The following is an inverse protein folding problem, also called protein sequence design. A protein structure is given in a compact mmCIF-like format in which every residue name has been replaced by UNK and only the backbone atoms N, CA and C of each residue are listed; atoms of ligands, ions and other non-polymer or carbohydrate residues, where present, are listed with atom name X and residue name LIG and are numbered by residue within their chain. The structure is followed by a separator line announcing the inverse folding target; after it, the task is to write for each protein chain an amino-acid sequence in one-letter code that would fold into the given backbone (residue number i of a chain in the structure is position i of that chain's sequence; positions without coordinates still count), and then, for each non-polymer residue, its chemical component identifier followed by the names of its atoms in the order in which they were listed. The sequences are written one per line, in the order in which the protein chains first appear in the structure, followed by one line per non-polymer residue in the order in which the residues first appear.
data_IF_353920150496
#
_entry.id   IF_353920150496
#
_cell.length_a   1.000
_cell.length_b   1.000
_cell.length_c   1.000
_cell.angle_alpha   90.00
_cell.angle_beta   90.00
_cell.angle_gamma   90.00
#
_symmetry.space_group_name_H-M   'P 1'
#
loop_
_entity.id
_entity.type
_entity.pdbx_description
1 polymer ?
#
# COMPACT_ATOMS: atom_id res chain seq x y z
N UNK A 1 80.85 33.00 0.18
CA UNK A 1 80.78 32.98 -1.41
C UNK A 1 80.15 31.33 -1.37
N UNK A 2 78.95 30.88 -0.75
CA UNK A 2 77.77 31.03 -1.95
C UNK A 2 78.15 29.68 -2.64
N UNK A 3 77.74 28.62 -2.30
CA UNK A 3 76.44 27.78 -3.49
C UNK A 3 75.43 26.71 -2.79
N UNK A 4 74.41 27.25 -3.69
CA UNK A 4 73.27 26.41 -3.96
C UNK A 4 73.07 25.24 -3.60
N UNK A 5 72.38 24.51 -2.68
CA UNK A 5 71.79 23.18 -2.73
C UNK A 5 70.33 23.35 -2.65
N UNK A 6 69.64 23.47 -3.71
CA UNK A 6 68.27 23.70 -3.62
C UNK A 6 67.45 22.32 -3.57
N UNK A 7 66.95 22.04 -1.77
CA UNK A 7 65.93 21.34 -1.84
C UNK A 7 64.63 21.08 -2.41
N UNK A 8 64.25 20.11 -3.49
CA UNK A 8 62.79 20.07 -3.69
C UNK A 8 61.82 19.22 -2.59
N UNK A 9 61.08 19.79 -1.89
CA UNK A 9 60.08 19.29 -0.93
C UNK A 9 58.70 18.64 -2.19
N UNK A 10 59.01 17.66 -2.24
CA UNK A 10 57.89 16.92 -2.70
C UNK A 10 56.78 16.79 -1.63
N UNK A 11 55.63 17.56 -1.86
CA UNK A 11 54.50 17.37 -1.07
C UNK A 11 54.07 16.19 -1.51
N UNK A 12 53.93 14.76 -1.49
CA UNK A 12 53.12 13.83 -1.53
C UNK A 12 51.76 14.13 -0.79
N UNK A 13 50.80 14.48 -1.69
CA UNK A 13 49.53 14.53 -1.83
C UNK A 13 48.77 13.07 -1.73
N UNK A 14 49.10 12.75 -0.65
CA UNK A 14 47.94 11.08 -0.70
C UNK A 14 47.06 11.56 -0.66
N UNK A 15 46.24 11.19 -1.81
CA UNK A 15 44.65 10.61 -1.90
C UNK A 15 44.23 9.85 -1.02
N UNK A 16 42.87 10.47 -0.36
CA UNK A 16 42.53 9.23 0.72
C UNK A 16 42.19 8.12 -0.36
N UNK A 17 42.82 6.73 0.14
CA UNK A 17 42.34 5.52 -0.20
C UNK A 17 40.90 5.47 0.00
N UNK A 18 40.16 5.48 -0.43
CA UNK A 18 38.66 5.10 0.27
C UNK A 18 38.68 3.35 -0.06
N UNK A 19 38.61 2.63 1.18
CA UNK A 19 38.47 1.31 0.90
C UNK A 19 36.96 1.06 0.76
N UNK A 20 36.85 0.48 -0.17
CA UNK A 20 35.69 0.62 -1.16
C UNK A 20 35.19 -1.53 -0.65
N UNK A 21 35.01 -1.02 0.63
CA UNK A 21 33.74 -2.46 1.43
C UNK A 21 32.84 -2.21 0.62
N UNK A 22 32.07 -3.68 0.35
CA UNK A 22 30.69 -3.64 -0.62
C UNK A 22 30.15 -2.76 -0.21
N UNK A 23 29.28 -2.23 -1.08
CA UNK A 23 28.28 -1.04 -0.96
C UNK A 23 27.46 -1.53 -0.35
N UNK A 24 26.83 -2.67 -0.63
CA UNK A 24 25.79 -3.78 -0.51
C UNK A 24 25.89 -4.46 0.57
N UNK A 25 25.42 -5.17 1.72
CA UNK A 25 25.64 -6.43 2.35
C UNK A 25 24.44 -7.47 2.58
N UNK A 26 24.66 -8.51 2.02
CA UNK A 26 23.19 -9.01 2.51
C UNK A 26 23.14 -9.77 3.48
N UNK A 27 22.44 -8.96 4.57
CA UNK A 27 22.09 -9.09 5.71
C UNK A 27 20.23 -9.80 6.23
N UNK A 28 19.84 -10.57 5.04
CA UNK A 28 18.56 -10.67 5.12
C UNK A 28 18.37 -12.00 6.42
N UNK A 29 19.14 -12.81 6.35
CA UNK A 29 19.31 -13.48 7.62
C UNK A 29 19.68 -13.11 8.82
N UNK A 30 20.72 -12.36 8.67
CA UNK A 30 21.25 -11.42 10.19
C UNK A 30 20.16 -10.86 10.70
N UNK A 31 19.58 -10.12 9.63
CA UNK A 31 18.02 -8.97 9.96
C UNK A 31 16.84 -9.95 10.68
N UNK A 32 17.08 -11.66 10.18
CA UNK A 32 16.01 -12.02 11.19
C UNK A 32 14.76 -12.74 9.72
N UNK A 33 14.73 -11.40 8.58
CA UNK A 33 13.75 -12.14 7.51
C UNK A 33 14.33 -13.42 7.12
N UNK A 34 14.32 -14.19 7.42
CA UNK A 34 14.40 -15.64 7.38
C UNK A 34 12.92 -16.38 6.51
N UNK A 35 12.28 -16.15 5.45
CA UNK A 35 11.25 -17.07 4.94
C UNK A 35 11.94 -17.11 3.30
N UNK A 36 10.76 -17.99 2.90
CA UNK A 36 11.40 -18.63 1.06
C UNK A 36 10.28 -17.82 0.37
N UNK A 37 10.42 -16.85 -0.22
CA UNK A 37 9.29 -16.28 -1.16
C UNK A 37 9.09 -17.11 -2.21
N UNK A 38 8.03 -18.11 -1.93
CA UNK A 38 7.53 -19.22 -3.38
C UNK A 38 6.53 -18.86 -4.40
N UNK A 39 6.94 -18.77 -5.47
CA UNK A 39 5.87 -18.50 -6.17
C UNK A 39 5.53 -20.02 -6.73
N UNK A 40 4.59 -20.57 -5.35
CA UNK A 40 4.24 -22.06 -6.30
C UNK A 40 5.50 -23.17 -6.12
N UNK A 41 5.76 -23.84 -6.85
CA UNK A 41 6.61 -25.09 -6.71
C UNK A 41 6.71 -25.75 -7.79
N UNK A 42 7.91 -26.49 -8.16
CA UNK A 42 8.50 -27.37 -8.90
C UNK A 42 7.33 -28.17 -9.45
N UNK A 43 6.09 -28.52 -9.26
CA UNK A 43 4.88 -29.82 -9.84
C UNK A 43 3.86 -28.42 -10.38
N UNK A 44 4.05 -27.07 -10.79
CA UNK A 44 3.49 -26.29 -12.01
C UNK A 44 3.85 -26.55 -13.00
N UNK A 45 2.99 -27.56 -13.94
CA UNK A 45 3.64 -27.81 -15.05
C UNK A 45 3.50 -26.96 -16.48
N UNK A 46 2.54 -25.62 -15.98
CA UNK A 46 1.97 -24.52 -17.26
C UNK A 46 2.31 -23.33 -16.50
N UNK A 47 2.31 -22.90 -15.47
CA UNK A 47 2.33 -21.26 -15.18
C UNK A 47 4.18 -21.21 -14.69
N UNK A 48 4.60 -20.16 -15.64
CA UNK A 48 5.92 -19.76 -14.82
C UNK A 48 6.02 -18.53 -13.85
N UNK A 49 6.47 -19.11 -12.70
CA UNK A 49 7.37 -19.04 -11.76
C UNK A 49 8.11 -17.73 -11.93
N UNK A 50 6.96 -16.62 -12.34
CA UNK A 50 7.14 -15.01 -12.49
C UNK A 50 6.64 -14.41 -11.02
N UNK A 51 6.01 -14.85 -10.09
CA UNK A 51 4.86 -14.02 -8.86
C UNK A 51 6.04 -13.62 -8.41
N UNK A 52 6.51 -12.67 -7.77
CA UNK A 52 6.72 -12.10 -6.69
C UNK A 52 5.35 -11.71 -5.50
N UNK A 53 5.80 -11.75 -4.04
CA UNK A 53 4.63 -11.43 -3.19
C UNK A 53 4.92 -9.68 -3.38
N UNK A 54 3.95 -8.96 -3.19
CA UNK A 54 3.78 -7.53 -2.70
C UNK A 54 3.94 -7.66 -1.07
N UNK A 55 4.29 -6.65 -0.80
CA UNK A 55 4.59 -6.41 0.72
C UNK A 55 4.66 -4.77 1.27
N UNK A 56 4.73 -4.42 2.22
CA UNK A 56 4.05 -3.57 2.56
C UNK A 56 4.74 -2.85 4.24
N UNK A 57 5.86 -1.73 4.47
CA UNK A 57 6.05 -1.35 5.68
C UNK A 57 4.97 -0.35 6.73
N UNK A 58 4.88 -0.39 7.91
CA UNK A 58 3.94 0.18 8.83
C UNK A 58 4.19 0.00 10.07
N UNK A 59 4.10 0.56 11.86
CA UNK A 59 4.06 0.29 12.36
C UNK A 59 3.02 -0.83 13.13
N UNK A 60 3.13 -1.53 13.08
CA UNK A 60 1.66 -2.12 13.41
C UNK A 60 1.40 -2.17 15.28
N UNK A 61 2.55 -2.28 15.95
CA UNK A 61 2.77 -2.06 17.29
C UNK A 61 2.77 -0.79 18.06
N UNK A 62 3.19 0.33 17.25
CA UNK A 62 3.39 1.36 17.50
C UNK A 62 4.48 1.37 18.55
N UNK A 63 4.82 0.75 18.64
CA UNK A 63 6.39 1.16 18.92
C UNK A 63 7.56 1.86 18.15
N UNK A 64 6.81 2.45 16.85
CA UNK A 64 8.06 3.64 16.64
C UNK A 64 8.55 2.85 15.68
N UNK A 65 8.87 1.87 15.40
CA UNK A 65 9.64 1.30 14.43
C UNK A 65 9.24 0.68 13.01
N UNK A 66 9.38 0.77 11.96
CA UNK A 66 8.66 -0.16 10.43
C UNK A 66 8.57 -1.85 10.65
N UNK A 67 7.52 -2.39 10.75
CA UNK A 67 7.48 -3.79 10.69
C UNK A 67 7.03 -3.88 9.65
N UNK A 68 7.00 -5.28 8.59
CA UNK A 68 6.90 -5.64 7.14
C UNK A 68 6.05 -6.98 7.33
N UNK A 69 4.47 -6.94 6.43
CA UNK A 69 4.19 -7.76 6.03
C UNK A 69 4.46 -7.87 4.56
N UNK A 70 4.63 -9.45 4.26
CA UNK A 70 4.87 -10.05 2.69
C UNK A 70 3.91 -11.05 2.67
N UNK A 71 3.14 -11.09 1.42
CA UNK A 71 2.32 -12.03 1.08
C UNK A 71 3.07 -13.44 0.33
N UNK A 72 2.65 -14.73 0.35
CA UNK A 72 3.33 -15.60 -0.50
C UNK A 72 2.04 -15.99 -1.26
N UNK A 73 2.87 -17.13 -2.66
CA UNK A 73 2.02 -18.02 -3.29
C UNK A 73 2.00 -19.47 -2.94
N UNK A 74 1.42 -19.34 -2.42
CA UNK A 74 0.44 -20.93 -2.12
C UNK A 74 1.32 -21.41 -0.90
N UNK A 75 1.38 -20.50 0.09
CA UNK A 75 2.91 -20.76 1.29
C UNK A 75 1.76 -19.45 2.22
N UNK A 76 2.16 -19.94 3.91
CA UNK A 76 1.88 -18.64 4.56
C UNK A 76 2.30 -17.59 4.19
N UNK A 77 1.64 -16.67 5.04
CA UNK A 77 2.16 -15.22 4.45
C UNK A 77 2.90 -14.53 5.73
N UNK A 78 3.60 -13.67 5.61
CA UNK A 78 4.46 -13.38 6.82
C UNK A 78 4.56 -11.51 7.38
N UNK A 79 4.07 -12.12 8.38
CA UNK A 79 4.18 -10.58 9.52
C UNK A 79 5.36 -10.20 10.07
N UNK A 80 6.27 -9.51 9.93
CA UNK A 80 7.52 -9.61 10.79
C UNK A 80 7.42 -8.34 11.38
N UNK A 81 7.75 -8.36 12.75
CA UNK A 81 7.88 -7.55 14.04
C UNK A 81 9.24 -7.12 13.53
N UNK A 82 9.62 -5.66 13.75
CA UNK A 82 10.72 -5.30 13.52
C UNK A 82 11.36 -4.61 15.20
N UNK A 83 12.56 -5.58 15.81
CA UNK A 83 12.93 -5.16 17.04
C UNK A 83 13.98 -4.22 16.56
N UNK A 84 14.13 -3.10 16.57
CA UNK A 84 15.05 -2.70 16.12
C UNK A 84 16.35 -2.91 15.35
N UNK A 85 15.60 -2.99 14.40
CA UNK A 85 16.49 -3.62 13.01
C UNK A 85 16.59 -5.39 12.79
N UNK A 86 16.05 -5.93 13.97
CA UNK A 86 15.97 -7.62 13.42
C UNK A 86 14.46 -8.01 13.46
N UNK A 87 13.79 -8.28 12.39
CA UNK A 87 12.93 -8.81 12.58
C UNK A 87 12.13 -10.59 13.06
N UNK A 88 11.07 -10.42 13.36
CA UNK A 88 10.79 -11.50 14.10
C UNK A 88 9.20 -12.05 13.53
N UNK A 89 9.50 -13.00 12.89
CA UNK A 89 7.99 -13.57 12.33
C UNK A 89 7.10 -13.76 13.44
N UNK A 90 5.59 -13.12 13.25
CA UNK A 90 4.74 -13.13 14.55
C UNK A 90 3.19 -14.09 13.36
N UNK A 91 3.55 -13.88 12.74
CA UNK A 91 2.30 -14.10 11.21
C UNK A 91 1.17 -15.32 12.10
N UNK A 92 2.00 -16.49 12.74
CA UNK A 92 0.60 -17.42 13.59
C UNK A 92 0.71 -16.76 14.50
N UNK A 93 1.07 -15.98 15.15
CA UNK A 93 0.24 -15.80 16.52
C UNK A 93 -0.21 -14.33 16.49
N UNK A 94 0.12 -13.69 15.07
CA UNK A 94 -1.09 -12.39 14.60
C UNK A 94 -2.48 -13.13 13.84
N UNK A 95 -2.50 -14.28 13.84
CA UNK A 95 -3.31 -15.14 12.31
C UNK A 95 -3.65 -14.54 11.07
N UNK A 96 -2.27 -13.90 10.95
CA UNK A 96 -2.34 -13.22 9.75
C UNK A 96 -1.53 -14.41 8.10
N UNK A 97 -0.81 -15.25 8.41
CA UNK A 97 -0.21 -16.47 7.82
C UNK A 97 -1.29 -16.72 6.90
N UNK A 98 -2.55 -17.45 7.18
CA UNK A 98 -3.55 -18.08 6.41
C UNK A 98 -4.71 -17.57 6.45
N UNK A 99 -5.64 -17.52 5.35
CA UNK A 99 -6.91 -17.32 5.94
C UNK A 99 -8.08 -17.91 6.72
N UNK A 100 -9.28 -17.47 7.20
CA UNK A 100 -10.07 -17.37 8.48
C UNK A 100 -10.37 -19.05 8.23
N UNK A 101 -10.16 -19.94 6.99
CA UNK A 101 -9.84 -21.57 7.36
C UNK A 101 -8.87 -22.68 7.50
N UNK A 102 -7.66 -21.53 7.43
CA UNK A 102 -6.38 -22.20 8.02
C UNK A 102 -5.94 -22.66 6.95
N UNK A 103 -5.92 -21.81 5.06
CA UNK A 103 -5.32 -22.49 3.93
C UNK A 103 -4.56 -21.51 4.02
N UNK A 104 -3.31 -21.70 2.94
CA UNK A 104 -2.56 -21.17 2.34
C UNK A 104 -2.96 -20.88 0.98
N UNK A 105 -2.83 -19.35 0.51
CA UNK A 105 -3.35 -18.55 -0.24
C UNK A 105 -2.07 -18.25 -1.65
N UNK A 106 -2.51 -18.31 -2.99
CA UNK A 106 -1.58 -17.75 -3.91
C UNK A 106 -1.69 -16.24 -3.08
N UNK A 107 -1.14 -15.47 -2.72
CA UNK A 107 -0.92 -14.38 -2.76
C UNK A 107 -0.53 -13.38 -3.29
N UNK A 108 -0.91 -11.93 -3.49
CA UNK A 108 -0.30 -11.08 -4.83
C UNK A 108 0.15 -9.80 -4.05
N UNK A 109 -0.73 -9.01 -4.46
CA UNK A 109 -0.60 -7.77 -3.88
C UNK A 109 -1.09 -7.79 -2.67
N UNK A 110 -0.65 -6.30 -1.68
CA UNK A 110 -0.98 -5.96 -0.04
C UNK A 110 -1.23 -4.84 0.00
N UNK A 111 -2.22 -4.31 0.23
CA UNK A 111 -2.17 -2.99 0.51
C UNK A 111 -3.11 -3.25 2.11
N UNK A 112 -2.45 -1.61 2.59
CA UNK A 112 -3.02 -1.48 4.07
C UNK A 112 -3.20 -0.10 4.41
N UNK A 113 -4.64 -0.08 5.44
CA UNK A 113 -5.38 0.94 5.63
C UNK A 113 -6.10 0.88 6.56
N UNK A 114 -6.72 1.80 7.49
CA UNK A 114 -7.86 1.62 8.36
C UNK A 114 -9.28 2.01 7.51
N UNK A 115 -9.66 1.06 7.23
CA UNK A 115 -10.69 0.58 6.18
C UNK A 115 -12.60 1.33 6.97
N UNK A 116 -12.26 1.06 8.54
CA UNK A 116 -13.45 0.97 9.02
C UNK A 116 -13.65 1.82 10.09
N UNK A 117 -12.59 3.21 10.27
CA UNK A 117 -12.66 3.77 10.87
C UNK A 117 -12.35 3.68 12.43
N UNK A 118 -11.68 2.73 12.64
CA UNK A 118 -11.18 2.37 14.11
C UNK A 118 -9.87 2.39 14.31
N UNK A 119 -9.51 3.60 13.75
CA UNK A 119 -7.98 3.98 13.86
C UNK A 119 -6.58 2.93 13.93
N UNK A 120 -6.82 2.23 13.25
CA UNK A 120 -6.04 0.59 12.92
C UNK A 120 -5.45 0.44 11.20
N UNK A 121 -4.34 0.02 11.66
CA UNK A 121 -4.42 -0.39 10.08
C UNK A 121 -4.70 -2.35 9.59
N UNK A 122 -5.59 -2.09 8.65
CA UNK A 122 -5.62 -3.72 8.56
C UNK A 122 -5.15 -3.74 7.21
N UNK A 123 -5.11 -5.21 6.68
CA UNK A 123 -4.27 -5.36 5.90
C UNK A 123 -5.57 -6.40 4.54
N UNK A 124 -4.70 -5.81 3.58
CA UNK A 124 -5.81 -7.13 2.22
C UNK A 124 -4.75 -7.51 1.52
N UNK A 125 -4.95 -8.83 1.03
CA UNK A 125 -4.18 -9.46 0.17
C UNK A 125 -5.05 -10.07 -1.21
N UNK A 126 -4.47 -9.70 -1.85
CA UNK A 126 -4.97 -10.17 -3.43
C UNK A 126 -5.13 -11.36 -3.44
N UNK A 127 -5.37 -12.67 -4.20
CA UNK A 127 -5.20 -13.73 -4.47
C UNK A 127 -5.23 -14.40 -5.80
N UNK A 128 -5.15 -16.22 -5.96
CA UNK A 128 -5.60 -16.87 -7.30
C UNK A 128 -6.91 -16.76 -7.12
N UNK A 129 -7.27 -17.22 -8.56
CA UNK A 129 -8.86 -17.57 -8.85
C UNK A 129 -9.09 -18.49 -8.16
N UNK A 130 -10.28 -19.06 -7.35
CA UNK A 130 -11.16 -20.02 -6.45
C UNK A 130 -10.53 -19.93 -5.57
N UNK A 131 -9.49 -19.47 -4.65
CA UNK A 131 -9.28 -18.95 -3.43
C UNK A 131 -10.48 -17.71 -3.23
N UNK A 132 -10.19 -16.27 -2.49
CA UNK A 132 -10.65 -15.14 -1.89
C UNK A 132 -9.22 -14.24 -1.65
N UNK A 133 -9.73 -13.30 -2.13
CA UNK A 133 -8.98 -11.68 -1.69
C UNK A 133 -9.01 -11.84 -0.19
N UNK A 134 -8.25 -11.43 0.56
CA UNK A 134 -7.98 -11.58 2.13
C UNK A 134 -8.07 -10.52 3.06
N UNK A 135 -9.20 -9.97 3.95
CA UNK A 135 -9.04 -8.89 4.58
C UNK A 135 -9.12 -9.64 5.87
N UNK A 136 -7.72 -9.25 6.68
CA UNK A 136 -7.23 -8.74 8.06
C UNK A 136 -7.74 -7.73 8.62
N UNK A 137 -8.49 -7.95 9.41
CA UNK A 137 -9.38 -6.80 10.40
C UNK A 137 -7.90 -6.58 11.62
N UNK A 138 -8.02 -5.40 11.60
CA UNK A 138 -6.78 -5.51 13.31
C UNK A 138 -7.51 -5.36 14.07
N UNK A 139 -7.63 -5.73 15.76
CA UNK A 139 -8.16 -5.57 16.74
C UNK A 139 -7.73 -5.47 17.96
N UNK A 140 -6.26 -4.35 17.92
CA UNK A 140 -5.48 -3.33 18.70
C UNK A 140 -4.88 -4.27 19.44
N UNK A 141 -5.14 -5.60 19.44
CA UNK A 141 -4.46 -6.37 20.97
C UNK A 141 -3.44 -7.31 20.61
N UNK A 142 -3.07 -6.89 19.46
CA UNK A 142 -1.69 -7.51 18.83
C UNK A 142 -2.51 -8.62 17.72
N UNK A 143 -3.36 -8.64 17.79
CA UNK A 143 -3.96 -9.96 16.38
C UNK A 143 -4.93 -9.30 15.29
N UNK A 144 -5.48 -9.90 14.67
CA UNK A 144 -5.72 -9.76 13.73
C UNK A 144 -6.75 -10.79 13.04
N UNK A 145 -8.10 -10.24 12.78
CA UNK A 145 -9.60 -11.04 12.25
C UNK A 145 -9.38 -11.24 10.97
N UNK A 146 -9.53 -12.50 10.50
CA UNK A 146 -10.23 -12.62 9.13
C UNK A 146 -11.69 -12.31 8.83
N UNK A 147 -12.10 -11.27 8.34
CA UNK A 147 -13.00 -10.65 8.19
C UNK A 147 -13.89 -10.60 6.76
N UNK A 148 -13.37 -11.40 5.97
CA UNK A 148 -13.50 -11.37 4.90
C UNK A 148 -15.47 -12.00 4.40
N UNK A 149 -15.39 -13.00 5.33
CA UNK A 149 -16.59 -13.58 4.43
C UNK A 149 -17.86 -12.16 4.91
N UNK A 150 -17.61 -12.00 6.10
CA UNK A 150 -18.18 -10.53 7.05
C UNK A 150 -18.72 -9.27 6.12
N UNK A 151 -17.07 -9.11 5.41
CA UNK A 151 -17.46 -8.15 4.05
C UNK A 151 -17.39 -8.22 3.07
N UNK A 152 -18.53 -9.05 2.93
CA UNK A 152 -18.66 -9.79 1.43
C UNK A 152 -17.56 -9.73 0.17
N UNK A 153 -16.59 -9.46 0.54
CA UNK A 153 -15.05 -10.08 -0.14
C UNK A 153 -15.19 -11.04 -0.85
N UNK A 154 -15.20 -12.15 0.04
CA UNK A 154 -15.28 -13.96 -0.08
C UNK A 154 -15.59 -14.15 -1.55
N UNK A 155 -17.25 -13.81 -1.23
CA UNK A 155 -17.83 -13.91 -2.83
C UNK A 155 -17.68 -12.89 -4.37
N UNK A 156 -16.80 -11.91 -4.06
CA UNK A 156 -16.96 -10.86 -5.27
C UNK A 156 -15.85 -11.29 -5.95
N UNK A 157 -14.78 -11.73 -4.50
CA UNK A 157 -13.48 -11.88 -5.54
C UNK A 157 -12.81 -13.21 -6.04
N UNK A 158 -13.74 -14.53 -5.13
CA UNK A 158 -13.32 -15.13 -5.37
C UNK A 158 -13.14 -16.11 -7.09
N UNK A 159 -14.27 -15.64 -7.78
CA UNK A 159 -14.04 -16.04 -9.19
C UNK A 159 -12.71 -15.17 -10.14
N UNK A 160 -11.92 -14.44 -9.21
CA UNK A 160 -10.95 -13.40 -10.42
C UNK A 160 -9.85 -13.73 -9.63
N UNK A 161 -8.61 -13.52 -10.61
CA UNK A 161 -7.40 -13.78 -10.14
C UNK A 161 -6.82 -12.29 -10.29
N UNK A 162 -6.72 -11.63 -8.33
CA UNK A 162 -6.27 -10.27 -8.09
C UNK A 162 -5.15 -10.25 -7.95
N UNK A 163 -4.60 -8.93 -8.34
CA UNK A 163 -3.03 -8.04 -8.57
C UNK A 163 -3.05 -7.45 -7.99
N UNK A 164 -2.70 -5.98 -8.12
CA UNK A 164 -2.85 -4.69 -7.78
C UNK A 164 -4.29 -4.23 -7.06
N UNK A 165 -4.12 -3.48 -5.79
CA UNK A 165 -5.02 -3.41 -4.78
C UNK A 165 -4.81 -2.09 -4.36
N UNK A 166 -5.61 -1.23 -3.57
CA UNK A 166 -5.24 -0.30 -2.67
C UNK A 166 -6.62 0.55 -2.06
N UNK A 167 -6.69 0.92 -0.92
CA UNK A 167 -7.84 1.97 -0.49
C UNK A 167 -7.96 3.33 -0.97
N UNK A 168 -9.27 3.45 -1.09
CA UNK A 168 -8.95 5.14 -1.34
C UNK A 168 -10.60 5.48 -0.91
N UNK A 169 -11.03 6.57 -1.04
CA UNK A 169 -12.62 7.03 -0.89
C UNK A 169 -12.80 7.87 -2.07
N UNK A 170 -13.67 7.05 -2.95
CA UNK A 170 -14.02 7.98 -4.40
C UNK A 170 -15.41 8.54 -4.85
N UNK A 171 -16.04 8.56 -3.18
CA UNK A 171 -17.17 9.50 -3.62
C UNK A 171 -17.43 10.59 -2.47
N UNK A 172 -16.20 10.44 -1.82
CA UNK A 172 -15.99 11.47 -0.79
C UNK A 172 -16.51 11.31 0.49
N UNK A 173 -17.48 10.18 0.74
CA UNK A 173 -18.46 9.67 1.86
C UNK A 173 -17.63 9.56 3.30
N UNK A 174 -16.42 9.70 3.54
CA UNK A 174 -15.35 9.13 4.23
C UNK A 174 -15.61 7.67 4.64
N UNK A 175 -15.55 6.91 4.08
CA UNK A 175 -15.33 6.15 4.24
C UNK A 175 -14.12 5.26 3.54
N UNK A 176 -13.68 3.97 2.90
CA UNK A 176 -12.35 3.72 2.20
C UNK A 176 -13.37 2.02 1.67
N UNK A 177 -13.35 2.45 0.26
CA UNK A 177 -13.03 1.48 -0.84
C UNK A 177 -11.82 0.65 -1.51
N UNK A 178 -11.85 -0.33 -1.73
CA UNK A 178 -10.98 -1.18 -2.23
C UNK A 178 -11.56 -1.27 -3.75
N UNK A 179 -10.74 -1.28 -4.58
CA UNK A 179 -9.76 -1.26 -6.13
C UNK A 179 -9.23 -2.87 -5.74
N UNK A 180 -9.51 -3.88 -6.58
CA UNK A 180 -8.40 -4.41 -7.39
C UNK A 180 -8.47 -4.93 -9.08
N UNK A 181 -6.98 -5.02 -9.17
CA UNK A 181 -7.19 -5.30 -10.19
C UNK A 181 -7.13 -7.00 -10.66
N UNK A 182 -7.94 -6.94 -11.44
CA UNK A 182 -8.10 -8.58 -11.98
C UNK A 182 -7.30 -8.84 -13.76
N UNK A 183 -7.02 -9.66 -14.02
CA UNK A 183 -6.61 -11.04 -15.04
C UNK A 183 -5.87 -12.34 -14.67
N UNK A 184 -6.43 -13.21 -15.52
CA UNK A 184 -6.13 -14.74 -15.39
C UNK A 184 -4.15 -14.51 -15.72
N UNK A 185 -3.40 -15.42 -15.05
CA UNK A 185 -1.95 -15.81 -16.07
C UNK A 185 -2.24 -16.34 -17.08
N UNK A 186 -3.27 -17.46 -17.75
CA UNK A 186 -3.23 -18.28 -18.66
C UNK A 186 -4.05 -18.19 -19.64
N UNK A 187 -3.33 -17.80 -20.85
CA UNK A 187 -4.75 -17.82 -22.17
C UNK A 187 -5.42 -18.94 -22.32
N UNK A 188 -4.97 -19.93 -21.92
CA UNK A 188 -5.03 -21.11 -22.17
C UNK A 188 -7.17 -21.26 -21.97
N UNK A 189 -7.06 -20.78 -20.63
CA UNK A 189 -8.07 -21.20 -19.57
C UNK A 189 -9.47 -20.72 -20.43
N UNK A 190 -9.45 -19.73 -21.54
CA UNK A 190 -10.90 -19.75 -22.10
C UNK A 190 -11.27 -20.60 -22.67
N UNK A 191 -10.31 -21.27 -23.28
CA UNK A 191 -10.68 -22.82 -23.58
C UNK A 191 -11.28 -23.83 -23.12
N UNK A 192 -11.56 -23.70 -21.40
CA UNK A 192 -11.31 -24.88 -20.45
C UNK A 192 -12.76 -25.17 -20.26
N UNK A 193 -13.36 -24.23 -20.14
CA UNK A 193 -15.12 -24.26 -20.12
C UNK A 193 -14.99 -24.20 -18.72
N UNK A 194 -14.42 -24.13 -17.51
CA UNK A 194 -14.57 -24.07 -16.04
C UNK A 194 -15.18 -22.89 -15.78
N UNK A 195 -16.26 -21.91 -16.39
CA UNK A 195 -16.07 -20.36 -16.00
C UNK A 195 -15.20 -19.33 -15.56
N UNK A 196 -13.70 -19.78 -15.55
CA UNK A 196 -12.60 -19.15 -15.55
C UNK A 196 -12.40 -18.18 -16.68
N UNK A 197 -11.95 -16.62 -16.75
CA UNK A 197 -11.90 -16.18 -17.60
C UNK A 197 -10.54 -15.55 -17.90
N UNK A 198 -9.70 -15.50 -19.08
CA UNK A 198 -8.41 -15.06 -18.87
C UNK A 198 -8.14 -13.47 -18.85
N UNK A 199 -9.23 -12.90 -19.20
CA UNK A 199 -9.78 -11.32 -19.94
C UNK A 199 -10.72 -11.10 -18.29
N UNK A 200 -10.44 -10.32 -17.62
CA UNK A 200 -11.43 -9.92 -15.97
C UNK A 200 -11.36 -8.97 -15.98
N UNK A 201 -12.63 -8.13 -15.16
CA UNK A 201 -12.69 -7.03 -14.83
C UNK A 201 -12.41 -6.51 -13.87
N UNK A 202 -11.90 -5.32 -13.07
CA UNK A 202 -11.64 -4.83 -12.08
C UNK A 202 -12.75 -5.01 -11.02
N UNK A 203 -12.64 -4.80 -9.87
CA UNK A 203 -13.63 -4.49 -8.80
C UNK A 203 -13.31 -2.75 -8.29
N UNK A 204 -14.37 -2.05 -7.63
CA UNK A 204 -13.99 -1.30 -6.90
C UNK A 204 -15.48 -0.08 -6.84
N UNK A 205 -16.49 -0.32 -6.07
CA UNK A 205 -17.61 0.24 -5.58
C UNK A 205 -18.21 -0.27 -4.50
N UNK A 206 -18.08 0.87 -3.12
CA UNK A 206 -18.51 0.74 -1.90
C UNK A 206 -18.71 -0.55 -1.19
N UNK A 207 -18.15 -0.56 -0.13
CA UNK A 207 -18.14 -2.06 0.91
C UNK A 207 -17.86 -3.09 0.31
N UNK A 208 -17.04 -3.30 -0.27
CA UNK A 208 -16.42 -4.44 -0.89
C UNK A 208 -17.55 -5.74 -1.56
N UNK A 209 -18.37 -5.04 -1.60
CA UNK A 209 -19.54 -5.74 -2.70
C UNK A 209 -19.21 -5.31 -3.94
N UNK A 210 -19.62 -6.51 -4.97
CA UNK A 210 -19.15 -6.22 -6.29
C UNK A 210 -20.76 -5.65 -6.80
N UNK A 211 -19.82 -4.27 -7.01
CA UNK A 211 -21.28 -3.58 -7.80
C UNK A 211 -19.98 -3.08 -9.21
N UNK A 212 -19.85 -3.60 -10.37
CA UNK A 212 -19.53 -2.96 -11.18
C UNK A 212 -20.30 -1.69 -11.85
N UNK A 213 -20.26 -0.23 -10.94
CA UNK A 213 -20.77 0.67 -11.63
C UNK A 213 -19.31 1.55 -12.45
N UNK A 214 -19.94 1.66 -13.79
CA UNK A 214 -19.38 2.27 -14.95
C UNK A 214 -18.91 1.25 -16.11
N UNK A 215 -19.29 1.25 -17.77
CA UNK A 215 -18.56 0.60 -18.44
C UNK A 215 -16.91 0.00 -18.50
N UNK A 216 -16.60 1.23 -18.00
CA UNK A 216 -14.78 0.52 -18.06
C UNK A 216 -14.02 -0.24 -17.30
N UNK A 217 -14.66 -0.16 -15.92
CA UNK A 217 -14.89 -1.12 -14.76
C UNK A 217 -14.96 -2.41 -15.34
N UNK A 218 -15.89 -2.38 -15.89
CA UNK A 218 -17.06 -3.90 -16.50
C UNK A 218 -16.09 -4.59 -17.74
N UNK A 219 -15.01 -3.54 -18.20
CA UNK A 219 -14.32 -4.05 -19.50
C UNK A 219 -13.25 -5.09 -18.94
N UNK A 220 -13.72 -6.29 -19.48
CA UNK A 220 -12.25 -7.53 -19.13
C UNK A 220 -10.96 -7.46 -20.10
N UNK A 221 -9.62 -6.95 -19.06
CA UNK A 221 -8.57 -7.09 -19.19
C UNK A 221 -7.67 -8.18 -18.67
N UNK A 222 -6.38 -7.81 -18.68
CA UNK A 222 -5.28 -8.51 -18.39
C UNK A 222 -4.87 -7.74 -17.33
N UNK A 223 -5.26 -7.19 -15.90
CA UNK A 223 -4.21 -6.23 -15.48
C UNK A 223 -3.49 -6.80 -14.26
N UNK A 224 -2.64 -5.69 -14.06
CA UNK A 224 -1.41 -6.28 -13.14
C UNK A 224 -1.56 -5.10 -11.84
N UNK A 225 -0.39 -4.11 -12.65
CA UNK A 225 -0.33 -2.80 -11.46
C UNK A 225 -1.51 -2.03 -11.30
N UNK A 226 -1.79 -1.22 -10.33
CA UNK A 226 -2.54 -0.24 -10.23
C UNK A 226 -2.36 0.41 -8.87
N UNK A 227 -2.75 1.95 -9.30
CA UNK A 227 -2.46 2.88 -8.72
C UNK A 227 -2.98 4.30 -8.45
N UNK A 228 -4.01 4.76 -7.32
CA UNK A 228 -4.49 5.95 -7.33
C UNK A 228 -3.50 7.09 -7.16
N UNK A 229 -4.46 8.38 -7.63
CA UNK A 229 -4.11 9.74 -7.44
C UNK A 229 -4.73 11.02 -8.15
N UNK A 230 -5.16 11.58 -7.34
CA UNK A 230 -5.35 13.25 -7.91
C UNK A 230 -4.15 13.49 -9.16
N UNK A 231 -4.87 13.38 -10.44
CA UNK A 231 -3.49 13.49 -11.20
C UNK A 231 -3.94 15.08 -11.88
N UNK A 232 -5.34 15.65 -12.23
CA UNK A 232 -5.53 16.56 -12.75
C UNK A 232 -5.74 17.56 -11.51
N UNK A 233 -5.75 17.34 -9.89
CA UNK A 233 -5.27 18.50 -8.93
C UNK A 233 -7.60 19.01 -8.94
N UNK A 234 -8.20 18.19 -9.43
CA UNK A 234 -9.66 18.52 -9.02
C UNK A 234 -10.18 17.93 -7.81
N UNK A 235 -9.63 17.24 -6.80
CA UNK A 235 -9.94 17.01 -5.46
C UNK A 235 -10.39 15.22 -5.62
N UNK A 236 -10.51 14.95 -6.12
CA UNK A 236 -10.86 13.22 -6.46
C UNK A 236 -10.02 12.38 -6.65
N UNK A 237 -9.87 10.99 -6.13
CA UNK A 237 -8.99 10.64 -6.73
C UNK A 237 -9.15 9.36 -8.23
N UNK A 238 -8.00 9.37 -8.99
CA UNK A 238 -8.44 8.87 -9.75
C UNK A 238 -7.62 7.45 -10.11
N UNK A 239 -7.73 6.74 -10.92
CA UNK A 239 -6.85 5.32 -11.02
C UNK A 239 -6.09 4.92 -12.58
N UNK A 240 -5.13 4.50 -12.76
CA UNK A 240 -4.27 4.36 -13.22
C UNK A 240 -3.74 2.59 -13.38
N UNK A 241 -4.81 2.10 -14.43
CA UNK A 241 -3.74 0.63 -14.26
C UNK A 241 -3.08 0.02 -15.85
N UNK A 242 -2.21 -0.68 -15.13
CA UNK A 242 -1.42 -1.18 -16.33
C UNK A 242 -1.94 -2.56 -16.44
N UNK A 243 -2.32 -2.71 -17.92
CA UNK A 243 -2.44 -3.48 -18.76
C UNK A 243 -1.62 -4.87 -19.39
N UNK A 244 -1.80 -6.12 -19.49
CA UNK A 244 -0.45 -6.67 -19.86
C UNK A 244 -0.91 -7.14 -21.21
N UNK A 245 0.10 -6.82 -22.32
CA UNK A 245 0.13 -6.32 -24.17
C UNK A 245 -1.34 -6.27 -24.37
N UNK A 246 -1.86 -4.94 -24.15
CA UNK A 246 -2.74 -3.90 -23.90
C UNK A 246 -2.35 -2.74 -23.35
N UNK A 247 -2.88 -1.47 -24.02
CA UNK A 247 -2.78 -0.21 -23.40
C UNK A 247 -2.78 -0.15 -21.49
N UNK A 248 -1.93 1.08 -20.82
CA UNK A 248 -2.90 1.18 -20.05
C UNK A 248 -4.29 1.98 -19.72
N UNK A 249 -5.03 2.00 -18.72
CA UNK A 249 -6.32 2.83 -18.77
C UNK A 249 -5.92 3.44 -17.39
N UNK A 250 -6.21 4.46 -17.90
CA UNK A 250 -5.96 5.99 -16.50
C UNK A 250 -7.53 5.60 -16.99
N UNK A 251 -8.30 5.69 -15.06
CA UNK A 251 -10.05 6.13 -15.19
C UNK A 251 -9.94 7.31 -14.57
N UNK A 252 -10.43 8.04 -14.71
CA UNK A 252 -10.49 9.97 -14.51
C UNK A 252 -12.16 9.25 -13.64
N UNK A 253 -11.97 9.89 -11.83
CA UNK A 253 -13.51 9.81 -11.39
C UNK A 253 -14.23 11.45 -11.75
N UNK A 254 -15.63 11.48 -11.80
CA UNK A 254 -16.59 11.98 -11.98
C UNK A 254 -17.66 12.18 -11.14
N UNK A 255 -17.82 11.45 -10.02
CA UNK A 255 -19.12 10.99 -9.16
C UNK A 255 -19.73 12.49 -9.12
N UNK A 256 -20.84 12.28 -9.68
CA UNK A 256 -21.95 13.66 -9.34
C UNK A 256 -22.19 13.19 -7.90
N UNK A 257 -22.24 15.26 -7.15
CA UNK A 257 -22.54 15.68 -5.76
C UNK A 257 -21.25 14.56 -5.00
N UNK A 258 -19.82 15.05 -5.38
CA UNK A 258 -18.52 14.47 -4.77
C UNK A 258 -18.18 14.83 -3.08
N UNK A 259 -19.73 15.38 -2.56
CA UNK A 259 -18.85 16.36 -1.42
C UNK A 259 -18.05 17.07 -0.60
N UNK A 260 -17.52 17.30 -0.13
CA UNK A 260 -16.11 17.97 0.64
C UNK A 260 -14.70 17.33 0.48
N UNK A 261 -13.62 17.30 0.90
CA UNK A 261 -12.37 16.39 0.65
C UNK A 261 -11.18 17.42 1.18
N UNK A 262 -10.59 16.99 1.71
CA UNK A 262 -8.87 17.38 2.21
C UNK A 262 -7.70 16.04 1.70
N UNK A 263 -7.05 16.86 0.48
CA UNK A 263 -5.92 15.80 0.18
C UNK A 263 -4.15 16.99 1.30
N UNK A 264 -3.25 16.08 1.70
CA UNK A 264 -2.47 16.10 2.81
C UNK A 264 -1.03 15.86 1.96
N UNK A 265 -0.46 16.77 1.57
CA UNK A 265 1.02 16.54 1.33
C UNK A 265 2.12 16.49 3.45
N UNK A 266 2.96 15.89 3.28
CA UNK A 266 3.42 15.82 4.71
C UNK A 266 5.11 15.72 4.86
N UNK A 267 5.53 16.53 4.85
CA UNK A 267 6.85 17.02 4.61
C UNK A 267 7.66 17.22 6.16
N UNK A 268 8.86 15.98 6.07
CA UNK A 268 9.87 16.18 7.23
C UNK A 268 11.51 17.00 6.50
N UNK A 269 11.74 18.14 6.18
CA UNK A 269 12.69 19.08 5.68
C UNK A 269 12.58 19.03 4.06
N UNK A 270 13.25 18.06 3.52
CA UNK A 270 13.35 18.18 1.67
C UNK A 270 12.29 16.74 1.24
N UNK A 271 11.68 16.19 2.40
CA UNK A 271 11.71 14.30 2.18
C UNK A 271 9.89 14.39 2.52
N UNK A 272 9.64 13.35 1.74
CA UNK A 272 8.34 13.25 2.52
C UNK A 272 8.57 12.31 3.65
N UNK A 273 7.37 13.09 4.61
CA UNK A 273 7.61 12.04 6.23
C UNK A 273 6.85 10.65 5.96
N UNK A 274 7.50 9.93 5.64
CA UNK A 274 7.07 8.51 5.62
C UNK A 274 6.45 8.24 6.97
N UNK A 275 5.42 7.47 7.41
CA UNK A 275 5.06 6.82 8.25
C UNK A 275 4.81 8.12 9.33
N UNK A 276 4.03 9.10 8.86
CA UNK A 276 3.40 10.46 9.97
C UNK A 276 1.78 9.79 9.77
N UNK A 277 1.37 9.88 10.93
CA UNK A 277 -0.35 9.13 10.84
C UNK A 277 -0.72 10.92 11.25
N UNK A 278 -1.71 10.64 10.62
CA UNK A 278 -2.55 12.10 10.36
C UNK A 278 -4.03 11.66 10.45
N UNK A 279 -4.98 11.64 11.98
CA UNK A 279 -6.16 12.03 12.15
C UNK A 279 -6.64 13.04 11.89
N UNK A 280 -8.08 13.00 11.24
CA UNK A 280 -8.79 14.09 11.06
C UNK A 280 -10.16 13.60 11.70
N UNK A 281 -11.00 14.87 12.46
CA UNK A 281 -12.65 14.98 12.73
C UNK A 281 -13.38 16.15 12.08
N UNK A 282 -14.33 15.24 11.13
CA UNK A 282 -15.06 16.39 10.61
C UNK A 282 -16.78 15.41 10.87
N UNK A 283 -17.49 16.44 11.08
CA UNK A 283 -18.96 16.00 11.35
C UNK A 283 -19.18 15.04 11.86
N UNK A 284 -18.14 14.50 13.16
CA UNK A 284 -18.88 13.99 13.75
C UNK A 284 -18.02 12.38 13.58
N UNK A 285 -17.45 12.23 12.34
CA UNK A 285 -16.42 11.11 12.34
C UNK A 285 -15.03 11.33 11.97
N UNK A 286 -14.14 10.15 12.57
CA UNK A 286 -12.61 10.14 12.69
C UNK A 286 -12.37 9.59 11.67
N UNK A 287 -11.00 9.78 11.16
CA UNK A 287 -10.16 9.06 10.02
C UNK A 287 -8.93 9.02 10.45
N UNK A 288 -8.32 7.83 10.07
CA UNK A 288 -7.32 7.79 10.25
C UNK A 288 -6.12 7.66 8.97
N UNK A 289 -5.32 7.99 8.30
CA UNK A 289 -4.23 7.63 7.35
C UNK A 289 -3.27 8.04 7.66
N UNK A 290 -1.89 7.07 6.88
CA UNK A 290 -0.88 7.33 7.12
C UNK A 290 0.34 7.13 5.90
N UNK A 291 1.05 7.84 6.38
CA UNK A 291 1.84 8.37 5.03
C UNK A 291 2.37 7.19 4.38
N UNK A 292 2.25 5.83 4.11
CA UNK A 292 2.65 4.96 3.66
C UNK A 292 3.34 4.63 2.11
N UNK A 293 4.06 3.59 2.11
CA UNK A 293 5.24 3.33 0.95
C UNK A 293 5.16 1.74 0.50
N UNK A 294 5.20 0.99 -0.34
CA UNK A 294 4.85 -0.30 -0.26
C UNK A 294 3.05 -0.83 -0.23
N UNK A 295 2.24 -0.40 -1.46
CA UNK A 295 1.45 -0.45 -1.58
C UNK A 295 0.48 -1.74 -3.28
N UNK A 296 -0.17 -1.86 -3.28
CA UNK A 296 -0.51 -2.75 -4.41
C UNK A 296 0.36 -3.91 -5.21
N UNK A 297 0.78 -3.69 -6.63
CA UNK A 297 1.44 -4.80 -6.82
C UNK A 297 2.37 -4.27 -8.07
N UNK A 298 3.37 -4.12 -7.90
CA UNK A 298 4.05 -3.39 -9.01
C UNK A 298 4.27 -1.70 -9.50
N UNK A 299 3.35 -1.25 -8.78
CA UNK A 299 2.75 -0.13 -8.74
C UNK A 299 2.62 0.46 -7.04
N UNK A 300 2.66 2.06 -6.99
CA UNK A 300 2.29 2.75 -6.12
C UNK A 300 1.59 3.79 -6.01
N UNK A 301 0.75 3.85 -5.06
CA UNK A 301 -0.06 4.96 -5.21
C UNK A 301 0.54 6.36 -4.61
N UNK A 302 -0.56 7.53 -5.11
CA UNK A 302 -0.14 8.81 -4.23
C UNK A 302 -0.08 9.10 -3.21
N UNK A 303 1.39 9.26 -2.58
CA UNK A 303 1.51 9.13 -0.69
C UNK A 303 1.12 10.87 -0.26
N UNK A 304 0.21 11.67 -1.14
CA UNK A 304 -0.78 12.19 -0.67
C UNK A 304 -1.97 11.52 -0.16
N UNK A 305 -2.09 12.27 1.60
CA UNK A 305 -3.24 11.60 2.25
C UNK A 305 -4.61 12.48 2.01
N UNK A 306 -5.34 11.39 1.13
CA UNK A 306 -6.74 12.05 0.88
C UNK A 306 -8.18 11.79 1.87
N UNK A 307 -8.76 12.46 2.28
CA UNK A 307 -9.88 12.33 3.16
C UNK A 307 -11.51 13.03 2.93
N UNK A 308 -12.02 12.03 2.66
CA UNK A 308 -13.89 12.64 2.12
C UNK A 308 -14.38 13.04 3.67
N UNK A 309 -14.85 14.32 3.61
CA UNK A 309 -15.49 14.92 4.29
C UNK A 309 -16.45 14.97 4.12
N UNK A 310 -17.34 14.08 3.05
CA UNK A 310 -18.61 14.46 2.82
C UNK A 310 -19.53 15.65 2.51
N UNK A 311 -20.50 16.38 3.89
CA UNK A 311 -20.86 17.52 4.08
C UNK A 311 -20.34 18.18 5.11
N UNK A 312 -18.98 18.21 5.30
CA UNK A 312 -18.60 19.02 6.43
C UNK A 312 -17.53 19.52 5.61
N UNK A 313 -17.35 21.42 5.45
CA UNK A 313 -16.73 22.72 4.98
C UNK A 313 -15.62 22.38 5.89
N UNK A 314 -15.66 22.09 6.96
CA UNK A 314 -14.15 21.99 7.36
C UNK A 314 -13.44 20.89 8.79
N UNK A 315 -12.55 20.82 8.64
CA UNK A 315 -12.03 19.72 10.04
C UNK A 315 -10.89 19.74 10.96
N UNK A 316 -10.99 19.51 11.86
CA UNK A 316 -9.98 19.37 12.78
C UNK A 316 -8.96 18.72 12.75
N UNK A 317 -7.40 18.88 12.46
CA UNK A 317 -6.17 17.65 12.30
C UNK A 317 -5.53 17.59 13.32
N UNK A 318 -5.07 16.20 13.26
CA UNK A 318 -3.84 16.13 14.53
C UNK A 318 -2.95 14.78 13.35
N UNK A 319 -2.04 15.67 13.56
CA UNK A 319 -0.43 14.74 13.44
C UNK A 319 0.49 14.20 14.04
N UNK A 320 0.68 13.06 14.02
CA UNK A 320 1.69 12.63 14.83
C UNK A 320 2.69 11.98 13.78
N UNK A 321 4.24 12.61 14.01
CA UNK A 321 5.41 12.47 13.28
C UNK A 321 5.87 11.11 13.74
N UNK A 322 6.96 10.67 12.75
CA UNK A 322 7.73 9.61 12.98
C UNK A 322 8.65 9.88 14.47
N UNK A 323 8.65 10.96 15.28
CA UNK A 323 9.22 11.36 16.01
C UNK A 323 8.64 11.02 17.48
N UNK A 324 6.91 10.79 17.25
CA UNK A 324 6.46 10.65 17.80
C UNK A 324 5.76 12.64 18.38
N UNK A 325 6.33 13.33 17.36
CA UNK A 325 5.85 14.56 17.80
C UNK A 325 4.48 15.40 17.53
N UNK A 326 3.84 16.16 17.94
CA UNK A 326 2.19 16.70 17.01
C UNK A 326 2.23 17.91 17.34
N UNK A 327 1.48 17.74 16.56
CA UNK A 327 0.69 19.07 15.58
C UNK A 327 -0.67 18.80 15.16
N UNK A 328 -1.49 20.60 15.59
CA UNK A 328 -2.59 20.31 15.68
C UNK A 328 -3.65 21.89 15.40
N UNK A 329 -3.93 21.64 14.20
CA UNK A 329 -4.72 22.89 13.10
C UNK A 329 -6.38 22.06 13.21
N UNK A 330 -7.15 23.20 13.74
CA UNK A 330 -8.62 23.39 14.14
C UNK A 330 -9.53 24.22 12.81
N UNK A 331 -10.57 23.76 12.34
CA UNK A 331 -11.02 24.41 11.68
C UNK A 331 -10.90 24.79 10.04
N UNK A 332 -9.89 24.02 9.50
CA UNK A 332 -9.23 23.47 8.49
C UNK A 332 -10.13 23.31 7.00
N UNK A 333 -10.29 23.92 6.67
CA UNK A 333 -11.39 24.46 5.27
C UNK A 333 -11.13 23.25 4.30
N UNK A 334 -12.15 22.54 3.83
CA UNK A 334 -12.05 21.76 2.88
C UNK A 334 -11.98 22.24 1.60
N UNK A 335 -12.04 21.29 0.50
CA UNK A 335 -11.45 21.76 -0.89
C UNK A 335 -10.05 22.22 -1.09
N UNK A 336 -9.34 21.49 -0.03
CA UNK A 336 -7.57 22.05 -0.36
C UNK A 336 -6.77 20.91 -0.38
N UNK A 337 -6.21 21.10 -1.42
CA UNK A 337 -4.57 20.92 -0.96
C UNK A 337 -3.46 21.34 -0.13
N UNK A 338 -3.19 21.01 1.18
CA UNK A 338 -2.66 21.15 2.32
C UNK A 338 -1.00 20.71 1.96
N UNK A 339 -0.09 21.39 1.95
CA UNK A 339 1.33 21.03 2.42
C UNK A 339 1.72 20.93 3.65
N UNK A 340 2.19 20.16 4.22
CA UNK A 340 2.28 20.75 5.86
C UNK A 340 3.94 20.00 6.06
N UNK A 341 4.51 21.20 7.11
CA UNK A 341 6.30 20.57 7.23
C UNK A 341 5.94 20.36 8.79
N UNK A 342 6.55 19.32 8.77
CA UNK A 342 6.97 19.35 10.57
C UNK A 342 7.88 20.78 10.85
N UNK A 343 7.11 20.81 12.14
CA UNK A 343 7.57 21.46 13.46
C UNK A 343 7.01 23.01 12.35
N UNK A 344 6.61 23.28 11.60
CA UNK A 344 5.98 24.39 11.35
C UNK A 344 4.25 24.75 11.72
N UNK A 345 3.70 25.67 13.11
CA UNK A 345 2.33 25.70 12.64
C UNK A 345 1.52 26.63 11.70
N UNK A 346 1.95 25.97 11.10
CA UNK A 346 1.26 26.78 9.38
C UNK A 346 0.48 25.61 8.11
N UNK A 347 -0.42 26.01 7.74
CA UNK A 347 -0.91 25.51 6.69
C UNK A 347 -0.33 26.55 5.30
N UNK A 348 0.06 25.61 4.10
CA UNK A 348 0.35 25.91 2.71
C UNK A 348 -0.74 25.22 1.57
N UNK A 349 -1.21 26.43 1.70
CA UNK A 349 -2.56 25.74 0.29
C UNK A 349 -1.43 25.90 -1.15
N UNK A 350 -1.89 24.78 -1.94
CA UNK A 350 -1.07 24.97 -3.04
C UNK A 350 -2.56 25.23 -3.83
#
# INVERSE_FOLDING_TARGET
MSSYLQALLLLAYAAPVFSAGPLFTDVTQAAGIAFINQSGGADKQYIIETQSAGGGFWDYDRDGDRDLYVANDGHPNSLFRNDGGRFVNISLATGTAYSGNGRAQAGMGVTLADYDNDLQVDIVVTNFSQDHNTLYRNEGDSFFTDVTGRAGLASSSRPFMGWGTFFFDYDHDGWQDLFVANGHLMPAIERGGGGLRYRQRNLGDGRFRETANGPTLATERVSRGAANGDYDSDGDLDILVANLDDSPALLRNDVEDKGHWLLLTLRQGAIEAIGTHVHIQASGRHQMREVLTGSSFQAQSDTRLHFGLGTASEADIEITWPSGERQIFHAVSADHHYVIHRGVNRLISE
#
